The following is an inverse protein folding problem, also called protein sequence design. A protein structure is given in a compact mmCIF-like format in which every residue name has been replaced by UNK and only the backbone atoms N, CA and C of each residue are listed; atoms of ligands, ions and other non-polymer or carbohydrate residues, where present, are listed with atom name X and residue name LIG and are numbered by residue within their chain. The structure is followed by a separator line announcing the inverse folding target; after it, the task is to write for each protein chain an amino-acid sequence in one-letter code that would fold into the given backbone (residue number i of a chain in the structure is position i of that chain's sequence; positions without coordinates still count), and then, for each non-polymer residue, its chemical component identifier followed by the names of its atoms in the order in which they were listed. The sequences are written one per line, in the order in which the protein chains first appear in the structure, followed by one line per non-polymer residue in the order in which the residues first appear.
data_IF_341822859389
#
_entry.id   IF_341822859389
#
_cell.length_a   1.000
_cell.length_b   1.000
_cell.length_c   1.000
_cell.angle_alpha   90.00
_cell.angle_beta   90.00
_cell.angle_gamma   90.00
#
_symmetry.space_group_name_H-M   'P 1'
#
loop_
_entity.id
_entity.type
_entity.pdbx_description
1 polymer ?
#
# COMPACT_ATOMS: atom_id res chain seq x y z
N UNK A 1 -4.44 -25.18 -29.92
CA UNK A 1 -5.40 -25.03 -28.37
C UNK A 1 -3.98 -23.53 -28.13
N UNK A 2 -4.89 -22.02 -27.71
CA UNK A 2 -3.70 -21.02 -27.47
C UNK A 2 -2.99 -21.59 -25.94
N UNK A 3 -1.97 -21.41 -25.54
CA UNK A 3 -1.29 -21.27 -24.05
C UNK A 3 -1.78 -20.47 -23.66
N UNK A 4 -2.97 -20.65 -22.27
CA UNK A 4 -3.01 -19.75 -21.41
C UNK A 4 -1.80 -18.83 -20.89
N UNK A 5 -1.91 -17.57 -20.96
CA UNK A 5 -0.41 -16.82 -20.37
C UNK A 5 -0.17 -17.14 -18.74
N UNK A 6 -1.01 -17.58 -18.12
CA UNK A 6 -1.00 -18.37 -16.55
C UNK A 6 -0.21 -19.46 -16.61
N UNK A 7 -0.45 -20.41 -17.47
CA UNK A 7 -0.07 -21.41 -17.61
C UNK A 7 -0.99 -22.67 -16.81
N UNK A 8 -2.02 -22.25 -16.63
CA UNK A 8 -3.57 -22.71 -15.67
C UNK A 8 -4.55 -23.07 -16.60
N UNK A 9 -5.44 -24.01 -16.57
CA UNK A 9 -6.34 -23.37 -17.01
C UNK A 9 -7.88 -23.29 -16.34
N UNK A 10 -7.92 -22.05 -15.67
CA UNK A 10 -8.84 -21.88 -15.09
C UNK A 10 -10.52 -22.36 -14.88
N UNK A 11 -11.18 -22.82 -14.48
CA UNK A 11 -12.89 -23.25 -14.11
C UNK A 11 -13.23 -22.45 -12.92
N UNK A 12 -14.47 -21.94 -13.65
CA UNK A 12 -15.14 -20.63 -12.61
C UNK A 12 -16.32 -21.04 -11.61
N UNK A 13 -16.81 -20.75 -10.67
CA UNK A 13 -17.58 -20.76 -10.02
C UNK A 13 -18.24 -19.57 -10.05
N UNK A 14 -19.36 -19.84 -10.97
CA UNK A 14 -20.15 -18.16 -11.03
C UNK A 14 -21.48 -18.25 -11.66
N UNK A 15 -22.19 -17.21 -11.27
CA UNK A 15 -23.58 -17.20 -11.84
C UNK A 15 -23.84 -17.35 -13.41
N UNK A 16 -24.88 -18.33 -13.63
CA UNK A 16 -25.56 -18.35 -14.91
C UNK A 16 -25.35 -17.22 -15.90
N UNK A 17 -26.13 -16.36 -15.23
CA UNK A 17 -26.02 -14.76 -16.10
C UNK A 17 -24.24 -14.77 -16.39
N UNK A 18 -23.55 -14.34 -14.78
CA UNK A 18 -22.01 -14.23 -15.63
C UNK A 18 -21.56 -14.97 -16.48
N UNK A 19 -21.68 -16.58 -16.49
CA UNK A 19 -21.43 -17.51 -17.53
C UNK A 19 -20.36 -17.23 -18.71
N UNK A 20 -21.18 -16.78 -19.59
CA UNK A 20 -20.80 -16.25 -20.76
C UNK A 20 -19.78 -14.94 -21.03
N UNK A 21 -19.37 -14.25 -19.65
CA UNK A 21 -19.00 -13.59 -19.80
C UNK A 21 -17.37 -13.48 -18.88
N UNK A 22 -17.29 -15.16 -17.98
CA UNK A 22 -16.23 -15.48 -17.33
C UNK A 22 -15.51 -16.47 -18.21
N UNK A 23 -16.40 -16.86 -19.69
CA UNK A 23 -15.66 -17.92 -20.47
C UNK A 23 -14.73 -16.82 -21.66
N UNK A 24 -15.53 -15.82 -22.18
CA UNK A 24 -14.91 -14.82 -22.69
C UNK A 24 -13.32 -14.09 -22.16
N UNK A 25 -12.84 -13.97 -20.95
CA UNK A 25 -11.89 -13.75 -19.89
C UNK A 25 -10.76 -14.81 -19.71
N UNK A 26 -11.30 -16.13 -20.50
CA UNK A 26 -10.48 -17.73 -20.98
C UNK A 26 -10.81 -18.22 -19.33
N UNK A 27 -11.72 -18.77 -18.89
CA UNK A 27 -12.89 -19.83 -18.36
C UNK A 27 -12.61 -20.95 -19.21
N UNK A 28 -11.99 -22.21 -18.85
CA UNK A 28 -12.20 -23.36 -19.62
C UNK A 28 -13.82 -23.91 -19.20
N UNK A 29 -14.15 -23.76 -18.14
CA UNK A 29 -15.31 -24.32 -17.90
C UNK A 29 -15.95 -23.40 -16.70
N UNK A 30 -17.43 -23.24 -16.45
CA UNK A 30 -17.79 -22.49 -15.53
C UNK A 30 -19.45 -23.43 -15.05
N UNK A 31 -19.18 -23.55 -13.74
CA UNK A 31 -20.23 -24.04 -12.77
C UNK A 31 -21.23 -23.25 -12.23
N UNK A 32 -22.77 -22.85 -11.95
CA UNK A 32 -23.19 -22.09 -11.38
C UNK A 32 -23.28 -22.73 -9.67
N UNK A 33 -22.95 -21.58 -8.63
CA UNK A 33 -22.21 -21.61 -7.45
C UNK A 33 -23.89 -22.05 -6.76
N UNK A 34 -24.96 -21.68 -7.54
CA UNK A 34 -26.15 -21.92 -7.07
C UNK A 34 -26.84 -23.44 -7.65
N UNK A 35 -26.39 -24.44 -7.75
CA UNK A 35 -26.23 -25.60 -8.27
C UNK A 35 -25.90 -26.64 -7.40
N UNK A 36 -26.54 -26.94 -7.09
CA UNK A 36 -26.22 -28.44 -5.83
C UNK A 36 -25.30 -29.19 -6.52
N UNK A 37 -25.40 -29.24 -7.86
CA UNK A 37 -24.05 -30.23 -8.84
C UNK A 37 -22.97 -29.12 -8.91
N UNK A 38 -22.69 -27.87 -8.11
CA UNK A 38 -21.47 -27.13 -8.98
C UNK A 38 -20.08 -28.16 -8.60
N UNK A 39 -19.79 -28.47 -8.00
CA UNK A 39 -18.63 -29.65 -7.52
C UNK A 39 -18.62 -30.57 -8.47
N UNK A 40 -19.72 -31.24 -8.63
CA UNK A 40 -19.65 -32.00 -9.76
C UNK A 40 -19.10 -31.67 -11.14
N UNK A 41 -19.73 -30.33 -11.64
CA UNK A 41 -19.61 -29.88 -13.01
C UNK A 41 -18.68 -29.33 -12.69
N UNK A 42 -17.52 -28.69 -12.20
CA UNK A 42 -16.23 -28.52 -11.89
C UNK A 42 -15.54 -29.64 -11.77
N UNK A 43 -15.69 -30.66 -11.29
CA UNK A 43 -14.80 -32.17 -11.65
C UNK A 43 -14.89 -32.35 -12.97
N UNK A 44 -16.09 -32.20 -13.86
CA UNK A 44 -15.78 -32.79 -14.99
C UNK A 44 -15.40 -32.04 -15.66
N UNK A 45 -15.25 -30.88 -15.66
CA UNK A 45 -14.72 -29.70 -16.54
C UNK A 45 -13.18 -29.99 -16.48
N UNK A 46 -12.35 -30.14 -14.90
CA UNK A 46 -11.25 -30.72 -15.20
C UNK A 46 -10.82 -32.19 -15.26
N UNK A 47 -11.17 -33.09 -16.36
CA UNK A 47 -11.43 -34.11 -17.17
C UNK A 47 -10.57 -35.45 -16.26
N UNK A 48 -10.86 -35.11 -15.01
CA UNK A 48 -9.87 -36.24 -14.08
C UNK A 48 -8.48 -35.94 -13.88
N UNK A 49 -8.15 -34.67 -14.37
CA UNK A 49 -6.99 -33.94 -13.25
C UNK A 49 -7.05 -33.53 -12.18
N UNK A 50 -6.50 -33.96 -11.08
CA UNK A 50 -6.52 -33.61 -9.53
C UNK A 50 -6.53 -31.83 -9.53
N UNK A 51 -7.95 -31.23 -9.34
CA UNK A 51 -7.52 -29.43 -9.08
C UNK A 51 -6.52 -29.26 -7.63
N UNK A 52 -5.36 -28.89 -8.01
CA UNK A 52 -4.63 -29.00 -6.76
C UNK A 52 -4.34 -27.14 -6.56
N UNK A 53 -5.01 -26.37 -6.84
CA UNK A 53 -5.13 -24.98 -6.55
C UNK A 53 -6.90 -24.79 -6.45
N UNK A 54 -7.27 -23.79 -5.77
CA UNK A 54 -8.64 -23.08 -6.03
C UNK A 54 -8.50 -22.01 -4.83
N UNK A 55 -9.13 -21.01 -6.15
CA UNK A 55 -8.97 -19.72 -5.22
C UNK A 55 -10.47 -19.53 -4.69
N UNK A 56 -10.52 -18.46 -3.82
CA UNK A 56 -12.09 -18.33 -2.81
C UNK A 56 -11.77 -16.75 -2.76
N UNK A 57 -12.59 -16.28 -3.76
CA UNK A 57 -12.99 -15.43 -3.71
C UNK A 57 -14.06 -14.41 -2.71
N UNK A 58 -14.86 -15.36 -2.31
CA UNK A 58 -16.33 -15.25 -1.39
C UNK A 58 -15.75 -15.60 -0.26
N UNK A 59 -15.22 -16.28 0.34
CA UNK A 59 -14.48 -16.67 1.56
C UNK A 59 -16.04 -16.52 2.90
N UNK A 60 -17.03 -17.30 2.07
CA UNK A 60 -17.87 -17.56 2.90
C UNK A 60 -18.08 -19.36 3.05
N UNK A 61 -18.51 -20.08 4.46
CA UNK A 61 -19.13 -21.57 4.74
C UNK A 61 -19.48 -22.52 3.01
N UNK A 62 -19.86 -22.00 2.57
CA UNK A 62 -20.50 -22.23 1.17
C UNK A 62 -19.25 -22.26 0.45
N UNK A 63 -18.75 -21.28 0.01
CA UNK A 63 -17.79 -21.01 -0.58
C UNK A 63 -16.48 -21.80 -0.75
N UNK A 64 -16.14 -22.49 0.31
CA UNK A 64 -14.64 -22.89 0.79
C UNK A 64 -15.44 -23.74 0.96
N UNK A 65 -16.48 -24.32 1.55
CA UNK A 65 -17.08 -25.77 1.54
C UNK A 65 -17.16 -26.44 -0.30
N UNK A 66 -17.54 -25.88 -1.03
CA UNK A 66 -17.24 -26.16 -2.40
C UNK A 66 -15.70 -26.39 -3.21
N UNK A 67 -14.95 -25.53 -2.53
CA UNK A 67 -13.41 -25.45 -3.24
C UNK A 67 -12.89 -26.58 -2.63
N UNK A 68 -13.29 -26.63 -1.28
CA UNK A 68 -12.11 -28.15 -0.41
C UNK A 68 -12.47 -29.44 -0.95
N UNK A 69 -14.04 -29.32 -1.64
CA UNK A 69 -14.58 -30.47 -2.20
C UNK A 69 -14.08 -30.31 -3.93
N UNK A 70 -14.05 -29.55 -4.42
CA UNK A 70 -13.11 -29.73 -5.40
C UNK A 70 -11.91 -30.15 -5.77
N UNK A 71 -11.19 -29.99 -4.72
CA UNK A 71 -9.97 -30.38 -4.49
C UNK A 71 -8.98 -31.39 -4.34
N UNK A 72 -8.19 -31.80 -5.00
CA UNK A 72 -7.97 -33.14 -5.51
C UNK A 72 -7.64 -34.21 -4.02
N UNK A 73 -7.78 -35.39 -3.77
CA UNK A 73 -7.64 -36.29 -2.45
C UNK A 73 -6.25 -36.11 -2.06
N UNK A 74 -5.22 -35.93 -2.88
CA UNK A 74 -4.16 -35.61 -1.80
C UNK A 74 -3.65 -34.21 -1.64
N UNK A 75 -4.65 -33.70 -1.83
CA UNK A 75 -4.73 -32.43 -1.13
C UNK A 75 -4.32 -31.64 -2.01
N UNK A 76 -4.46 -30.18 -1.53
CA UNK A 76 -4.14 -28.95 -2.57
C UNK A 76 -4.31 -27.97 -1.87
N UNK A 77 -3.59 -26.41 -2.95
CA UNK A 77 -3.34 -24.98 -2.04
C UNK A 77 -4.94 -24.60 -2.10
N UNK A 78 -5.30 -24.14 -1.25
CA UNK A 78 -6.83 -23.11 -1.40
C UNK A 78 -6.38 -21.85 -1.01
N UNK A 79 -6.70 -20.78 -1.39
CA UNK A 79 -6.18 -19.22 -1.47
C UNK A 79 -7.68 -18.64 -1.00
N UNK A 80 -7.50 -17.72 -0.28
CA UNK A 80 -8.86 -16.86 0.04
C UNK A 80 -8.49 -15.24 0.24
N UNK A 81 -9.67 -14.36 0.18
CA UNK A 81 -9.38 -12.92 0.47
C UNK A 81 -9.60 -12.58 2.18
N UNK A 82 -10.13 -13.07 3.15
CA UNK A 82 -10.58 -12.52 4.13
C UNK A 82 -9.99 -13.91 5.67
N UNK A 83 -9.94 -13.34 6.77
CA UNK A 83 -9.39 -13.72 8.14
C UNK A 83 -10.65 -15.30 8.30
N UNK A 84 -10.29 -16.52 8.06
CA UNK A 84 -11.21 -17.59 7.98
C UNK A 84 -11.56 -17.55 9.14
N UNK A 85 -13.10 -17.50 10.09
CA UNK A 85 -13.23 -17.58 11.03
C UNK A 85 -12.84 -19.39 11.29
N UNK A 86 -11.72 -20.10 11.85
CA UNK A 86 -11.64 -21.27 12.63
C UNK A 86 -12.85 -21.28 13.24
N UNK A 87 -13.69 -22.40 12.87
CA UNK A 87 -14.50 -23.69 13.28
C UNK A 87 -14.50 -24.78 13.13
N UNK A 88 -13.64 -25.17 12.28
CA UNK A 88 -12.92 -27.00 12.25
C UNK A 88 -11.28 -27.20 12.02
N UNK A 89 -11.24 -27.24 12.85
CA UNK A 89 -9.33 -27.61 12.78
C UNK A 89 -9.03 -28.70 12.12
N UNK A 90 -7.56 -28.33 11.82
CA UNK A 90 -6.79 -29.15 11.24
C UNK A 90 -6.55 -29.13 9.80
N UNK A 91 -5.44 -28.14 9.50
CA UNK A 91 -4.59 -28.10 8.66
C UNK A 91 -3.87 -26.54 8.25
N UNK A 92 -2.30 -26.71 8.26
CA UNK A 92 -1.71 -25.18 8.23
C UNK A 92 -1.72 -24.93 6.61
N UNK A 93 -2.40 -23.35 6.86
CA UNK A 93 -3.41 -23.37 5.53
C UNK A 93 -2.50 -21.88 5.26
N UNK A 94 -2.18 -21.32 4.23
CA UNK A 94 -1.82 -20.60 3.43
C UNK A 94 -2.71 -19.46 2.77
N UNK A 95 -2.32 -18.10 3.29
CA UNK A 95 -3.45 -16.88 2.93
C UNK A 95 -3.50 -16.08 1.78
N UNK A 96 -3.81 -15.86 1.15
CA UNK A 96 -3.95 -15.07 -0.22
C UNK A 96 -5.32 -14.40 -1.09
N UNK A 97 -5.68 -13.22 -1.47
CA UNK A 97 -6.49 -12.24 -1.32
C UNK A 97 -7.05 -12.05 -3.41
N UNK A 98 -7.87 -12.55 -3.88
CA UNK A 98 -8.95 -11.53 -4.68
C UNK A 98 -10.15 -11.60 -5.15
N UNK A 99 -11.38 -11.45 -5.64
CA UNK A 99 -11.40 -9.95 -5.98
C UNK A 99 -13.23 -9.38 -5.51
N UNK A 100 -13.34 -8.15 -4.75
CA UNK A 100 -14.86 -7.62 -4.89
C UNK A 100 -15.34 -7.92 -3.52
N UNK A 101 -15.18 -7.04 -2.81
CA UNK A 101 -15.86 -6.64 -1.26
C UNK A 101 -17.37 -5.65 -1.49
N UNK A 102 -18.03 -5.48 -1.59
CA UNK A 102 -19.02 -4.40 -1.15
C UNK A 102 -19.36 -3.94 0.18
N UNK A 103 -18.33 -3.08 0.60
CA UNK A 103 -18.46 -3.11 1.83
C UNK A 103 -19.65 -1.63 1.70
N UNK A 104 -20.94 -1.92 3.12
CA UNK A 104 -21.57 -0.94 3.14
C UNK A 104 -21.60 -1.08 4.50
N UNK A 105 -21.04 0.28 4.75
CA UNK A 105 -21.11 1.15 6.16
C UNK A 105 -21.68 1.80 6.30
N UNK A 106 -23.01 1.97 7.46
CA UNK A 106 -23.71 3.17 7.83
C UNK A 106 -23.00 3.94 9.07
N UNK A 107 -22.78 4.85 8.39
CA UNK A 107 -22.39 5.64 9.02
C UNK A 107 -23.36 7.10 9.70
N UNK A 108 -23.57 7.21 10.90
CA UNK A 108 -23.72 8.06 12.17
C UNK A 108 -23.40 9.22 12.62
N UNK A 109 -23.32 10.04 11.75
CA UNK A 109 -22.20 11.53 12.07
C UNK A 109 -22.75 11.66 13.34
N UNK A 110 -22.52 12.05 14.37
CA UNK A 110 -22.24 12.06 15.98
C UNK A 110 -22.25 14.13 15.92
N UNK A 111 -22.26 14.52 14.64
CA UNK A 111 -22.19 15.97 14.82
C UNK A 111 -23.99 16.57 15.09
N UNK A 112 -24.20 16.47 16.17
CA UNK A 112 -25.63 17.11 16.86
C UNK A 112 -25.43 18.45 16.43
N UNK A 113 -25.95 18.78 15.28
CA UNK A 113 -26.75 19.83 14.84
C UNK A 113 -28.20 19.45 15.00
N UNK A 114 -28.65 20.41 15.93
CA UNK A 114 -29.93 20.17 16.32
C UNK A 114 -31.13 20.35 14.79
N UNK A 115 -31.66 19.61 14.53
CA UNK A 115 -33.27 20.02 13.88
C UNK A 115 -33.34 19.77 12.60
N UNK A 116 -33.35 18.38 12.16
CA UNK A 116 -32.98 17.39 10.87
C UNK A 116 -32.95 15.99 10.94
N UNK A 117 -34.19 15.61 10.57
CA UNK A 117 -35.06 13.94 11.38
C UNK A 117 -34.26 13.39 9.30
N UNK A 118 -32.79 13.40 9.46
CA UNK A 118 -32.42 12.94 8.19
C UNK A 118 -31.75 11.46 8.48
N UNK A 119 -32.43 10.53 8.34
CA UNK A 119 -31.89 8.83 8.20
C UNK A 119 -30.46 8.87 7.75
N UNK A 120 -29.56 8.06 8.15
CA UNK A 120 -28.14 8.27 8.13
C UNK A 120 -28.27 7.59 6.83
N UNK A 121 -27.13 8.82 6.31
CA UNK A 121 -27.01 8.33 4.61
C UNK A 121 -26.11 7.20 4.24
N UNK A 122 -26.65 6.34 3.78
CA UNK A 122 -26.09 4.76 3.83
C UNK A 122 -25.08 5.04 2.64
N UNK A 123 -23.82 4.68 3.46
CA UNK A 123 -22.44 5.34 2.42
C UNK A 123 -22.16 3.99 1.35
N UNK A 124 -22.43 3.56 0.46
CA UNK A 124 -22.53 2.54 -0.66
C UNK A 124 -20.74 2.58 -1.06
N UNK A 125 -20.09 1.73 -0.59
CA UNK A 125 -18.92 1.40 -1.66
C UNK A 125 -18.37 0.33 -2.47
N UNK A 126 -18.02 0.27 -3.35
CA UNK A 126 -17.57 -0.86 -4.08
C UNK A 126 -15.77 -0.98 -4.16
N UNK A 127 -15.32 -1.80 -3.45
CA UNK A 127 -14.09 -2.14 -3.50
C UNK A 127 -13.28 -3.22 -3.86
N UNK A 128 -12.12 -2.72 -4.56
CA UNK A 128 -11.85 -3.86 -5.67
C UNK A 128 -10.64 -4.02 -5.84
N UNK A 129 -10.52 -5.68 -5.49
CA UNK A 129 -8.70 -5.69 -5.62
C UNK A 129 -8.56 -6.16 -6.70
N UNK A 130 -7.33 -5.36 -7.24
CA UNK A 130 -6.46 -5.29 -8.57
C UNK A 130 -5.11 -5.51 -8.90
N UNK A 131 -4.59 -6.43 -9.75
CA UNK A 131 -3.26 -6.67 -9.52
C UNK A 131 -2.07 -5.80 -9.61
N UNK A 132 -1.10 -6.17 -8.92
CA UNK A 132 0.22 -5.01 -8.66
C UNK A 132 1.25 -6.23 -8.90
N UNK A 133 2.72 -5.26 -9.62
CA UNK A 133 3.76 -5.96 -9.45
C UNK A 133 4.64 -6.04 -8.55
N UNK A 134 4.59 -6.93 -6.95
CA UNK A 134 5.90 -6.55 -6.13
C UNK A 134 6.11 -7.77 -5.61
N UNK A 135 6.57 -8.09 -4.03
CA UNK A 135 6.36 -8.91 -3.44
C UNK A 135 6.13 -8.89 -2.27
N UNK A 136 6.11 -10.18 -1.20
CA UNK A 136 5.63 -10.16 0.58
C UNK A 136 6.98 -11.13 1.14
N UNK A 137 7.75 -10.14 1.79
CA UNK A 137 8.12 -10.89 3.06
C UNK A 137 7.73 -10.60 4.45
N UNK A 138 7.64 -11.25 5.82
CA UNK A 138 7.53 -10.82 6.85
C UNK A 138 8.73 -11.32 7.59
N UNK A 139 9.26 -12.82 7.21
CA UNK A 139 10.35 -13.58 8.21
C UNK A 139 11.27 -13.90 7.01
N UNK A 140 12.75 -14.38 7.52
CA UNK A 140 12.80 -15.19 6.57
C UNK A 140 12.89 -15.96 5.50
N UNK A 141 12.05 -16.67 5.70
CA UNK A 141 11.21 -17.82 5.19
C UNK A 141 10.18 -17.78 4.50
N UNK A 142 9.49 -16.55 4.56
CA UNK A 142 7.76 -16.34 4.24
C UNK A 142 7.60 -15.89 3.00
N UNK A 143 8.97 -15.71 2.07
CA UNK A 143 8.94 -14.75 1.02
C UNK A 143 7.81 -15.08 -0.55
N UNK A 144 6.72 -14.89 -0.68
CA UNK A 144 5.63 -15.21 -1.48
C UNK A 144 4.87 -15.76 -1.32
N UNK A 145 4.15 -15.61 0.47
CA UNK A 145 3.60 -16.45 1.41
C UNK A 145 2.08 -15.96 1.18
N UNK A 146 2.48 -15.08 0.58
CA UNK A 146 0.92 -13.27 1.04
C UNK A 146 1.12 -13.02 -0.80
N UNK A 147 -0.06 -12.40 -0.86
CA UNK A 147 -0.33 -11.91 -2.15
C UNK A 147 -0.29 -10.07 -2.00
N UNK A 148 0.60 -9.83 -3.04
CA UNK A 148 0.01 -7.94 -3.35
C UNK A 148 -0.81 -7.92 -4.19
N UNK A 149 -1.29 -6.77 -4.30
CA UNK A 149 -2.59 -5.87 -4.74
C UNK A 149 -2.81 -4.61 -4.71
N UNK A 150 -3.19 -4.10 -5.70
CA UNK A 150 -3.44 -2.52 -6.21
C UNK A 150 -5.20 -2.28 -5.26
N UNK A 151 -5.60 -1.34 -5.54
CA UNK A 151 -7.23 -1.20 -4.51
C UNK A 151 -8.18 -0.42 -5.50
N UNK A 152 -8.96 -0.73 -6.44
CA UNK A 152 -10.18 0.25 -6.47
C UNK A 152 -11.33 0.64 -6.26
N UNK A 153 -11.24 2.15 -5.39
CA UNK A 153 -12.63 2.26 -4.67
C UNK A 153 -13.45 3.00 -5.43
N UNK A 154 -14.68 2.63 -5.79
CA UNK A 154 -16.00 3.61 -5.88
C UNK A 154 -17.20 4.01 -5.07
N UNK A 155 -17.19 4.88 -5.00
CA UNK A 155 -18.26 5.88 -4.05
C UNK A 155 -18.99 6.82 -4.67
N UNK A 156 -20.51 6.78 -4.25
CA UNK A 156 -20.76 8.28 -4.45
C UNK A 156 -20.58 8.78 -6.27
N UNK A 157 -20.34 7.83 -7.01
CA UNK A 157 -20.30 8.46 -8.27
C UNK A 157 -18.59 8.72 -8.52
N UNK A 158 -18.08 8.65 -7.82
CA UNK A 158 -16.42 9.14 -7.37
C UNK A 158 -15.46 7.66 -7.74
N UNK A 159 -14.52 7.92 -8.25
CA UNK A 159 -13.43 6.55 -8.33
C UNK A 159 -12.18 6.80 -7.72
N UNK A 160 -11.46 5.97 -6.97
CA UNK A 160 -9.87 6.22 -6.71
C UNK A 160 -9.40 4.58 -6.79
N UNK A 161 -7.82 5.02 -6.94
CA UNK A 161 -7.27 3.69 -7.06
C UNK A 161 -5.96 4.19 -6.55
N UNK A 162 -5.69 2.99 -5.92
CA UNK A 162 -4.64 2.76 -4.55
C UNK A 162 -3.47 1.93 -5.69
N UNK A 163 -2.52 2.26 -6.14
CA UNK A 163 -1.71 1.59 -6.99
C UNK A 163 -0.69 0.29 -5.91
N UNK A 164 -0.86 0.63 -4.50
CA UNK A 164 0.32 -0.19 -3.76
C UNK A 164 1.68 0.11 -4.16
N UNK A 165 2.37 -0.84 -3.77
CA UNK A 165 4.06 -0.78 -3.93
C UNK A 165 4.05 -1.79 -4.95
N UNK A 166 4.35 -1.24 -6.31
CA UNK A 166 4.65 -2.04 -7.57
C UNK A 166 5.45 -1.09 -8.35
N UNK A 167 6.15 -2.34 -8.57
CA UNK A 167 7.01 -2.13 -10.33
C UNK A 167 6.53 -2.00 -11.02
N UNK A 168 7.17 -1.64 -12.10
CA UNK A 168 6.70 -1.75 -14.31
C UNK A 168 7.67 -2.19 -15.46
N UNK A 169 8.67 -2.27 -14.63
CA UNK A 169 9.81 -2.74 -16.08
C UNK A 169 11.04 -3.56 -14.95
N UNK A 170 11.06 -4.39 -15.20
CA UNK A 170 12.38 -5.06 -14.85
C UNK A 170 13.64 -4.85 -15.28
N UNK A 171 14.73 -3.99 -15.22
CA UNK A 171 15.71 -2.93 -15.54
C UNK A 171 16.96 -3.96 -15.51
N UNK A 172 17.54 -4.40 -16.55
CA UNK A 172 19.01 -5.33 -16.42
C UNK A 172 20.02 -4.11 -15.55
N UNK A 173 21.17 -4.77 -15.54
CA UNK A 173 22.02 -4.21 -14.79
C UNK A 173 23.09 -3.99 -15.34
N UNK A 174 23.99 -2.52 -15.56
CA UNK A 174 24.24 -1.46 -16.39
C UNK A 174 23.30 -0.91 -17.18
N UNK A 175 22.06 -1.00 -17.26
CA UNK A 175 21.25 -0.11 -18.10
C UNK A 175 20.96 1.15 -17.18
N UNK A 176 21.03 2.20 -18.39
CA UNK A 176 20.71 3.61 -17.55
C UNK A 176 19.10 3.76 -18.16
N UNK A 177 18.72 4.27 -16.54
CA UNK A 177 17.21 4.93 -17.35
C UNK A 177 16.92 5.96 -18.14
N UNK A 178 16.09 5.81 -18.98
CA UNK A 178 16.03 6.47 -20.03
C UNK A 178 16.91 6.31 -21.17
N UNK A 179 18.21 5.52 -20.87
CA UNK A 179 19.37 5.19 -21.95
C UNK A 179 19.02 4.23 -23.11
N UNK A 180 19.72 4.58 -24.38
CA UNK A 180 19.38 3.88 -25.57
C UNK A 180 19.01 2.46 -25.43
N UNK A 181 17.72 1.89 -25.76
CA UNK A 181 17.01 0.78 -25.69
C UNK A 181 16.26 0.77 -24.56
N UNK A 182 15.71 1.66 -23.69
CA UNK A 182 15.26 1.67 -22.44
C UNK A 182 13.86 1.64 -22.59
N UNK A 183 13.43 2.19 -23.51
CA UNK A 183 12.01 2.36 -24.75
C UNK A 183 11.28 1.29 -25.14
N UNK A 184 12.52 0.06 -25.26
CA UNK A 184 12.22 -1.62 -25.65
C UNK A 184 12.11 -1.93 -24.60
N UNK A 185 12.55 -2.03 -23.17
CA UNK A 185 12.41 -3.19 -22.32
C UNK A 185 10.71 -3.18 -22.29
N UNK A 186 10.49 -4.48 -21.70
CA UNK A 186 8.83 -5.35 -21.61
C UNK A 186 8.92 -4.72 -20.34
N UNK A 187 7.29 -4.32 -20.61
CA UNK A 187 6.91 -3.51 -19.05
C UNK A 187 5.71 -4.17 -18.61
N UNK A 188 5.07 -3.96 -17.49
CA UNK A 188 3.88 -4.79 -17.17
C UNK A 188 2.45 -4.42 -17.65
N UNK A 189 1.44 -4.97 -18.99
CA UNK A 189 0.71 -4.71 -18.99
C UNK A 189 -0.57 -4.53 -18.77
N UNK A 190 -0.54 -5.45 -17.11
CA UNK A 190 -1.71 -5.03 -16.36
C UNK A 190 -2.18 -3.94 -16.32
N UNK A 191 -1.33 -3.05 -15.76
CA UNK A 191 -1.46 -1.27 -15.88
C UNK A 191 -2.76 -0.94 -16.85
N UNK A 192 -2.47 -0.90 -18.01
CA UNK A 192 -3.37 -1.00 -19.02
C UNK A 192 -4.13 -1.46 -19.47
N UNK A 193 -4.20 -2.53 -19.05
CA UNK A 193 -5.30 -3.79 -18.45
C UNK A 193 -6.76 -3.12 -17.40
N UNK A 194 -5.81 -2.61 -16.42
CA UNK A 194 -6.84 -2.11 -15.55
C UNK A 194 -7.17 -0.87 -15.53
N UNK A 195 -6.76 0.25 -16.72
CA UNK A 195 -7.65 1.20 -17.37
C UNK A 195 -8.44 0.70 -18.22
N UNK A 196 -8.15 -0.14 -18.82
CA UNK A 196 -9.31 -0.71 -19.54
C UNK A 196 -10.40 -1.55 -19.47
N UNK A 197 -10.57 -2.03 -18.09
CA UNK A 197 -11.31 -2.79 -17.89
C UNK A 197 -12.26 -2.12 -16.22
N UNK A 198 -11.31 -1.69 -15.77
CA UNK A 198 -11.68 -1.08 -14.74
C UNK A 198 -11.91 0.54 -14.74
N UNK A 199 -10.84 1.09 -15.01
CA UNK A 199 -10.98 2.79 -15.51
C UNK A 199 -11.73 3.48 -16.94
N UNK A 200 -11.79 4.21 -16.49
CA UNK A 200 -10.72 5.32 -16.05
C UNK A 200 -11.08 5.82 -14.08
N UNK A 201 -10.27 6.22 -13.85
CA UNK A 201 -10.52 6.60 -12.24
C UNK A 201 -10.09 8.33 -12.46
N UNK A 202 -10.93 8.58 -10.89
CA UNK A 202 -11.23 10.36 -10.70
C UNK A 202 -9.66 10.54 -10.42
N UNK A 203 -9.34 9.59 -9.81
CA UNK A 203 -8.07 10.09 -8.77
C UNK A 203 -6.89 8.74 -8.50
N UNK A 204 -5.69 8.92 -9.17
CA UNK A 204 -4.87 7.74 -8.83
C UNK A 204 -3.71 8.32 -7.28
N UNK A 205 -3.03 6.81 -6.67
CA UNK A 205 -2.48 7.35 -5.59
C UNK A 205 -1.18 6.46 -6.07
N UNK A 206 -0.32 6.95 -6.43
CA UNK A 206 0.96 5.85 -7.17
C UNK A 206 2.11 6.33 -7.09
N UNK A 207 2.83 4.82 -6.59
CA UNK A 207 4.42 5.45 -6.05
C UNK A 207 5.30 6.09 -6.73
N UNK A 208 6.50 6.75 -6.41
CA UNK A 208 7.63 7.28 -6.91
C UNK A 208 8.75 7.10 -6.28
N UNK A 209 9.26 6.66 -5.20
CA UNK A 209 10.18 6.22 -4.12
C UNK A 209 10.51 5.00 -4.36
N UNK A 210 11.41 4.46 -3.76
CA UNK A 210 12.14 3.36 -3.37
C UNK A 210 12.60 2.09 -4.46
N UNK A 211 13.51 3.26 -5.35
CA UNK A 211 13.31 3.11 -6.85
C UNK A 211 14.71 2.58 -7.23
N UNK A 212 15.88 2.89 -6.47
CA UNK A 212 17.51 2.68 -7.06
C UNK A 212 17.79 1.82 -6.21
N UNK A 213 19.18 1.15 -6.53
CA UNK A 213 19.44 0.51 -8.00
C UNK A 213 18.21 0.38 -9.11
N UNK A 214 17.99 0.52 -10.12
CA UNK A 214 17.04 0.41 -11.10
C UNK A 214 16.93 -1.17 -11.40
N UNK A 215 18.47 -1.79 -11.39
CA UNK A 215 18.55 -3.02 -11.91
C UNK A 215 17.52 -3.88 -10.24
N UNK A 216 17.86 -3.31 -9.15
CA UNK A 216 17.81 -4.20 -8.19
C UNK A 216 16.04 -3.93 -8.01
N UNK A 217 15.53 -2.83 -7.99
CA UNK A 217 14.03 -2.27 -7.64
C UNK A 217 13.29 -2.18 -8.84
N UNK A 218 13.54 -2.25 -9.76
CA UNK A 218 12.71 -1.77 -10.89
C UNK A 218 11.28 -2.99 -10.93
N UNK A 219 11.71 -3.99 -11.17
CA UNK A 219 10.64 -5.36 -10.87
C UNK A 219 10.05 -5.05 -9.93
N UNK A 220 9.94 -4.21 -8.60
CA UNK A 220 9.37 -4.07 -7.37
C UNK A 220 8.82 -2.87 -7.23
N UNK A 221 9.70 -1.83 -7.32
CA UNK A 221 9.31 -0.56 -7.60
C UNK A 221 9.88 0.55 -8.86
N UNK A 222 8.63 1.19 -8.71
CA UNK A 222 8.40 2.37 -10.06
C UNK A 222 8.90 3.40 -9.75
N UNK A 223 9.71 3.62 -10.63
CA UNK A 223 10.40 5.05 -10.84
C UNK A 223 9.73 6.20 -10.86
N UNK A 224 9.74 7.24 -10.82
CA UNK A 224 8.95 8.52 -11.09
C UNK A 224 8.48 8.28 -12.90
N UNK A 225 9.20 7.92 -13.38
CA UNK A 225 9.10 7.57 -15.29
C UNK A 225 8.27 6.83 -14.99
N UNK A 226 8.27 5.42 -14.55
CA UNK A 226 7.54 4.62 -14.70
C UNK A 226 6.20 4.80 -14.06
N UNK A 227 5.99 5.63 -12.95
CA UNK A 227 4.68 5.78 -11.95
C UNK A 227 3.68 6.83 -12.94
N UNK A 228 4.57 8.20 -14.21
CA UNK A 228 4.17 8.56 -15.24
C UNK A 228 3.21 7.38 -16.62
N UNK A 229 3.96 6.47 -16.91
CA UNK A 229 3.26 5.71 -17.77
C UNK A 229 2.30 4.93 -17.22
N UNK A 230 2.50 4.06 -15.63
CA UNK A 230 1.49 3.74 -15.17
C UNK A 230 0.05 4.74 -14.80
N UNK A 231 0.07 5.88 -14.81
CA UNK A 231 -1.10 7.11 -14.96
C UNK A 231 -1.30 6.88 -15.78
N UNK A 232 -0.95 7.10 -16.59
CA UNK A 232 -1.95 6.83 -18.61
C UNK A 232 -2.23 5.46 -19.03
N UNK A 233 -1.60 4.76 -18.36
CA UNK A 233 -1.88 3.02 -18.96
C UNK A 233 -3.19 2.87 -17.27
N UNK A 234 -3.71 3.59 -16.67
CA UNK A 234 -4.41 3.24 -15.80
C UNK A 234 -5.69 3.96 -16.19
N UNK A 235 -5.30 5.59 -16.89
CA UNK A 235 -5.79 6.34 -17.58
C UNK A 235 -6.95 6.75 -16.29
N UNK A 236 -6.05 7.41 -15.21
CA UNK A 236 -6.40 8.43 -13.98
C UNK A 236 -6.36 9.57 -14.57
N UNK A 237 -7.29 10.16 -14.00
CA UNK A 237 -8.21 11.67 -14.54
C UNK A 237 -6.68 12.85 -13.90
N UNK A 238 -6.49 12.30 -12.58
CA UNK A 238 -5.41 13.06 -11.49
C UNK A 238 -4.64 12.43 -11.18
N UNK A 239 -3.37 12.20 -10.13
CA UNK A 239 -2.50 11.49 -9.96
C UNK A 239 -2.32 12.04 -8.63
N UNK A 240 -2.17 11.32 -7.16
CA UNK A 240 -1.13 11.78 -6.05
C UNK A 240 -0.03 11.14 -6.00
N UNK A 241 1.29 11.43 -6.01
CA UNK A 241 2.24 10.99 -5.47
C UNK A 241 2.79 10.54 -4.33
N UNK A 242 3.03 8.88 -3.87
CA UNK A 242 2.89 8.20 -2.57
C UNK A 242 4.28 7.83 -2.74
N UNK A 243 4.74 6.71 -1.36
CA UNK A 243 6.05 5.84 -1.54
C UNK A 243 7.49 7.00 -1.11
N UNK A 244 7.17 8.18 -0.96
CA UNK A 244 8.66 9.09 -1.00
C UNK A 244 8.15 9.59 0.14
N UNK A 245 9.49 10.67 0.41
CA UNK A 245 9.56 12.01 1.37
C UNK A 245 9.33 11.36 2.84
N UNK A 246 9.17 10.44 3.16
CA UNK A 246 9.09 9.35 4.60
C UNK A 246 9.74 8.64 5.20
N UNK A 247 10.28 7.36 4.43
CA UNK A 247 11.69 6.41 4.96
C UNK A 247 12.64 6.13 3.81
N UNK A 248 14.07 6.40 4.30
CA UNK A 248 14.78 5.97 2.81
C UNK A 248 14.49 4.35 3.10
N UNK A 249 14.31 3.67 2.01
CA UNK A 249 14.56 2.65 2.13
C UNK A 249 15.23 1.82 1.05
N UNK A 250 15.64 3.02 0.16
CA UNK A 250 16.84 2.61 -1.19
C UNK A 250 17.53 3.81 -0.96
N UNK A 251 18.55 3.77 -1.74
CA UNK A 251 19.84 4.60 -2.19
C UNK A 251 19.73 6.20 -3.18
N UNK A 252 18.73 6.23 -3.80
CA UNK A 252 17.92 7.71 -3.64
C UNK A 252 17.79 8.59 -2.90
N UNK A 253 18.44 9.56 -2.97
CA UNK A 253 17.95 11.07 -2.06
C UNK A 253 16.79 11.11 -2.04
N UNK A 254 16.36 11.61 -1.17
CA UNK A 254 14.95 11.57 -0.38
C UNK A 254 14.16 12.81 -1.01
N UNK A 255 14.83 13.89 -1.93
CA UNK A 255 14.21 15.16 -2.75
C UNK A 255 14.40 14.90 -3.84
N UNK A 256 14.97 13.42 -4.33
CA UNK A 256 15.13 13.41 -6.15
C UNK A 256 13.68 13.01 -6.81
N UNK A 257 12.95 12.10 -6.18
CA UNK A 257 11.87 11.41 -6.92
C UNK A 257 10.88 12.43 -6.88
N UNK A 258 10.10 13.70 -6.50
CA UNK A 258 10.38 15.01 -7.32
C UNK A 258 10.25 15.36 -8.20
N UNK A 259 11.75 15.74 -8.31
CA UNK A 259 12.16 16.44 -9.28
C UNK A 259 12.21 15.19 -10.41
N UNK A 260 12.69 14.34 -10.63
CA UNK A 260 12.27 12.64 -11.62
C UNK A 260 10.69 12.81 -12.11
N UNK A 261 9.81 13.33 -11.29
CA UNK A 261 8.74 13.53 -11.52
C UNK A 261 8.35 14.47 -12.66
N UNK A 262 8.92 15.44 -12.31
CA UNK A 262 8.70 16.58 -12.97
C UNK A 262 9.54 16.68 -14.23
N UNK A 263 10.74 16.13 -14.53
CA UNK A 263 11.08 15.63 -15.27
C UNK A 263 10.52 14.50 -16.33
N UNK A 264 9.88 13.47 -15.96
CA UNK A 264 9.08 12.48 -16.42
C UNK A 264 8.00 13.15 -17.15
N UNK A 265 7.24 14.23 -16.31
CA UNK A 265 5.81 14.35 -16.90
C UNK A 265 6.14 15.75 -18.04
N UNK A 266 7.28 16.38 -17.84
CA UNK A 266 7.84 17.29 -18.75
C UNK A 266 8.55 16.53 -20.36
N UNK A 267 8.68 15.26 -20.32
CA UNK A 267 8.84 14.29 -21.29
C UNK A 267 8.15 13.95 -21.97
N UNK A 268 6.87 13.57 -21.11
CA UNK A 268 5.51 13.04 -21.90
C UNK A 268 4.93 14.23 -22.17
N UNK A 269 4.97 15.82 -22.01
CA UNK A 269 4.21 16.42 -22.34
C UNK A 269 3.10 16.71 -21.40
N UNK A 270 2.83 16.36 -20.16
CA UNK A 270 2.00 16.28 -19.35
C UNK A 270 1.74 17.10 -18.23
N UNK A 271 1.01 17.99 -18.06
CA UNK A 271 0.86 18.86 -16.89
C UNK A 271 1.17 18.91 -15.55
N UNK A 272 2.57 19.99 -15.51
CA UNK A 272 2.65 19.37 -13.74
C UNK A 272 1.97 20.33 -13.14
N UNK A 273 0.75 20.50 -12.80
CA UNK A 273 -0.52 21.04 -12.02
C UNK A 273 -0.45 20.24 -10.96
N UNK A 274 -0.33 21.00 -9.69
CA UNK A 274 -0.80 20.46 -8.55
C UNK A 274 0.53 20.04 -8.16
N UNK A 275 2.05 19.49 -8.52
CA UNK A 275 3.01 18.92 -8.03
C UNK A 275 3.80 19.89 -7.00
N UNK A 276 3.58 21.34 -6.89
CA UNK A 276 3.84 22.36 -5.91
C UNK A 276 3.33 22.16 -4.77
N UNK A 277 1.28 21.38 -4.78
CA UNK A 277 0.95 21.57 -3.95
C UNK A 277 1.22 20.30 -3.40
N UNK A 278 1.59 19.24 -3.84
CA UNK A 278 2.45 17.67 -3.16
C UNK A 278 3.08 18.64 -2.53
N UNK A 279 4.73 19.05 -2.97
CA UNK A 279 5.81 19.32 -1.98
C UNK A 279 4.72 20.45 -1.12
N UNK A 280 4.12 21.19 -0.74
CA UNK A 280 3.70 22.01 -0.16
C UNK A 280 2.94 21.37 1.02
N UNK A 281 2.17 20.24 0.93
CA UNK A 281 1.46 19.12 1.29
C UNK A 281 2.54 18.79 2.19
N UNK A 282 3.47 18.07 1.78
CA UNK A 282 4.48 17.02 2.25
C UNK A 282 5.59 17.96 3.32
N UNK A 283 5.71 19.22 3.01
CA UNK A 283 6.13 20.05 4.21
C UNK A 283 5.19 20.52 5.46
N UNK A 284 4.07 20.44 5.12
CA UNK A 284 3.12 20.57 6.16
C UNK A 284 3.21 19.76 6.79
N UNK A 285 3.02 18.42 6.61
CA UNK A 285 3.31 17.06 7.27
C UNK A 285 4.29 16.87 7.47
N UNK A 286 5.39 17.17 7.09
CA UNK A 286 7.02 16.91 8.15
C UNK A 286 6.83 17.89 9.48
N UNK A 287 6.17 19.19 9.10
CA UNK A 287 6.13 19.57 10.69
C UNK A 287 5.29 19.33 11.61
N UNK A 288 3.77 18.32 11.27
CA UNK A 288 2.77 17.53 11.89
C UNK A 288 3.40 16.14 12.56
N UNK A 289 4.54 16.04 11.57
CA UNK A 289 5.54 14.45 12.17
C UNK A 289 6.00 15.01 13.47
N UNK A 290 6.54 16.12 13.89
CA UNK A 290 7.27 16.41 14.74
C UNK A 290 6.50 16.91 16.45
N UNK A 291 5.12 17.08 15.22
CA UNK A 291 4.12 17.62 17.28
C UNK A 291 4.10 15.85 17.38
N UNK A 292 3.59 15.26 16.30
CA UNK A 292 3.04 13.90 16.82
C UNK A 292 4.20 12.99 17.61
N UNK A 293 5.34 12.85 17.56
CA UNK A 293 6.52 12.32 17.75
C UNK A 293 6.93 12.58 19.33
N UNK A 294 6.23 14.47 19.50
CA UNK A 294 6.83 15.17 21.05
C UNK A 294 5.52 14.91 21.77
N UNK A 295 4.14 14.72 21.24
CA UNK A 295 3.04 14.14 22.21
C UNK A 295 3.06 12.44 22.02
N UNK A 296 3.75 11.95 21.96
CA UNK A 296 3.57 10.51 22.16
C UNK A 296 4.60 10.04 22.97
N UNK A 297 5.90 10.45 22.83
CA UNK A 297 6.51 10.41 24.50
C UNK A 297 6.06 11.14 25.36
N UNK A 298 5.74 12.20 24.71
CA UNK A 298 5.39 12.78 26.13
C UNK A 298 4.48 11.46 27.27
N UNK A 299 3.07 11.38 26.54
CA UNK A 299 2.29 10.97 27.30
C UNK A 299 3.30 9.43 27.62
N UNK A 300 4.01 9.08 26.94
CA UNK A 300 4.43 8.17 27.52
C UNK A 300 5.21 7.99 28.93
N UNK A 301 6.23 9.31 29.35
CA UNK A 301 6.51 9.76 30.58
C UNK A 301 5.84 10.10 31.31
N UNK A 302 4.47 10.79 31.13
CA UNK A 302 3.56 10.94 32.20
C UNK A 302 2.65 9.69 32.60
N UNK A 303 2.91 8.81 32.02
CA UNK A 303 2.44 7.23 32.24
C UNK A 303 3.75 6.60 33.41
N UNK A 304 4.61 6.43 32.76
CA UNK A 304 5.94 6.31 34.02
C UNK A 304 6.02 7.05 34.88
N UNK A 305 5.89 8.22 35.31
CA UNK A 305 5.89 9.32 35.89
C UNK A 305 4.53 8.78 36.87
N UNK A 306 3.28 8.32 36.57
CA UNK A 306 2.39 8.03 37.24
C UNK A 306 2.47 7.07 37.70
N UNK A 307 2.43 5.90 37.15
CA UNK A 307 3.09 4.38 37.96
C UNK A 307 4.06 4.56 38.66
N UNK A 308 5.13 4.89 38.36
CA UNK A 308 6.66 5.07 39.05
C UNK A 308 7.02 6.04 40.22
N UNK A 309 6.40 7.00 40.39
CA UNK A 309 7.02 8.45 41.12
C UNK A 309 7.35 8.00 42.17
N UNK A 310 7.54 6.36 42.67
CA UNK A 310 8.09 6.04 44.58
C UNK A 310 9.49 6.16 44.03
N UNK A 311 10.13 6.16 42.97
CA UNK A 311 11.75 6.43 42.96
C UNK A 311 11.94 7.41 42.50
N UNK A 312 12.89 8.32 43.47
CA UNK A 312 13.24 9.77 43.47
C UNK A 312 14.01 9.68 41.90
N UNK A 313 15.59 9.32 42.08
CA UNK A 313 15.99 8.86 40.58
C UNK A 313 15.42 8.44 39.80
N UNK A 314 14.27 8.08 39.44
CA UNK A 314 13.68 7.60 38.32
C UNK A 314 12.80 8.65 37.92
N UNK A 315 11.96 9.75 38.85
CA UNK A 315 11.88 10.61 38.40
C UNK A 315 12.43 11.72 37.81
N UNK A 316 13.36 12.11 38.03
CA UNK A 316 14.42 12.61 38.13
C UNK A 316 14.75 12.20 36.70
N UNK A 317 15.33 10.87 35.90
CA UNK A 317 15.33 10.91 34.82
C UNK A 317 14.19 11.21 33.77
N UNK A 318 12.96 10.86 34.47
CA UNK A 318 11.95 11.27 33.50
C UNK A 318 11.45 12.24 33.53
N UNK A 319 11.83 13.66 33.79
CA UNK A 319 12.00 14.86 33.94
C UNK A 319 13.13 15.34 32.87
N UNK A 320 14.34 14.43 33.14
CA UNK A 320 15.55 14.77 32.31
C UNK A 320 15.21 14.55 30.36
N UNK A 321 15.05 13.27 30.17
CA UNK A 321 14.74 13.00 29.28
C UNK A 321 13.30 13.74 28.13
N UNK A 322 12.34 13.99 29.29
CA UNK A 322 10.84 15.13 28.70
C UNK A 322 11.62 16.33 28.22
N UNK A 323 12.46 16.99 29.24
CA UNK A 323 13.27 18.17 28.99
C UNK A 323 14.08 18.01 27.84
N UNK A 324 14.67 17.15 27.01
CA UNK A 324 15.62 16.69 26.30
C UNK A 324 14.38 16.24 25.14
N UNK A 325 13.38 15.65 25.08
CA UNK A 325 12.10 15.58 23.78
C UNK A 325 11.89 17.25 23.59
N UNK A 326 11.38 17.76 24.69
CA UNK A 326 10.88 19.05 24.12
C UNK A 326 11.69 19.86 23.69
N UNK A 327 12.72 20.36 24.27
CA UNK A 327 14.36 20.63 23.41
C UNK A 327 14.24 20.42 21.92
N UNK A 328 14.38 18.85 22.37
CA UNK A 328 15.08 18.71 20.58
C UNK A 328 13.21 18.78 19.63
N UNK A 329 12.57 18.25 20.21
CA UNK A 329 11.23 18.68 19.52
C UNK A 329 11.24 20.43 18.74
N UNK A 330 10.86 21.24 20.01
CA UNK A 330 11.13 22.47 19.09
C UNK A 330 12.23 22.64 18.54
N UNK A 331 13.41 22.48 18.48
CA UNK A 331 14.64 22.52 17.51
C UNK A 331 14.08 22.23 16.24
N UNK A 332 13.70 21.19 16.05
CA UNK A 332 13.41 19.67 14.41
C UNK A 332 12.41 21.15 14.25
N UNK A 333 11.01 21.23 14.79
CA UNK A 333 10.28 22.18 14.42
C UNK A 333 10.72 22.97 13.61
N UNK A 334 11.10 23.54 14.16
CA UNK A 334 12.10 25.60 14.07
C UNK A 334 12.41 24.96 12.83
N UNK A 335 13.47 24.03 12.65
CA UNK A 335 14.33 23.72 11.56
C UNK A 335 13.58 23.11 10.17
N UNK A 336 12.57 22.63 10.34
CA UNK A 336 11.41 21.98 9.55
C UNK A 336 11.16 23.42 8.52
N UNK A 337 10.81 24.37 9.54
CA UNK A 337 10.21 25.70 9.06
C UNK A 337 11.01 26.35 8.12
N UNK A 338 12.09 26.62 8.41
CA UNK A 338 13.46 26.85 8.19
C UNK A 338 14.08 26.49 6.90
N UNK A 339 13.53 25.07 6.76
CA UNK A 339 14.48 24.08 5.82
C UNK A 339 14.74 24.56 4.42
N UNK A 340 13.96 25.90 4.15
CA UNK A 340 14.52 26.71 3.00
C UNK A 340 14.07 28.25 3.42
N UNK A 341 14.60 29.02 3.38
CA UNK A 341 14.34 30.52 3.45
C UNK A 341 14.36 30.88 1.37
N UNK A 342 13.57 31.49 1.18
CA UNK A 342 12.18 31.36 1.81
C UNK A 342 11.70 29.76 1.58
N UNK A 343 10.60 29.76 1.96
CA UNK A 343 9.96 27.60 2.28
C UNK A 343 9.56 27.46 0.77
N UNK A 344 8.70 28.82 0.00
CA UNK A 344 8.49 28.48 -1.18
C UNK A 344 9.47 27.58 -2.18
N UNK A 345 10.93 27.84 -2.21
CA UNK A 345 11.81 27.16 -2.92
C UNK A 345 11.74 25.86 -2.96
N UNK A 346 11.20 25.18 -1.75
CA UNK A 346 11.12 23.89 -1.60
C UNK A 346 10.10 23.27 -2.87
N UNK A 347 9.37 24.08 -3.42
CA UNK A 347 7.92 23.54 -4.29
C UNK A 347 8.14 24.69 -5.75
N UNK A 348 9.55 25.82 -5.90
CA UNK A 348 9.62 26.59 -6.50
C UNK A 348 11.36 26.63 -7.33
N UNK A 349 11.87 26.02 -7.59
CA UNK A 349 12.74 25.95 -7.80
C UNK A 349 13.39 26.95 -8.84
N UNK A 350 12.76 27.87 -9.37
CA UNK A 350 13.21 29.44 -9.76
C UNK A 350 13.48 30.46 -8.42
N UNK A 351 12.97 30.33 -7.53
CA UNK A 351 13.35 31.05 -6.33
C UNK A 351 15.05 30.71 -6.18
N UNK A 352 16.18 31.71 -5.68
CA UNK A 352 16.95 32.12 -5.71
C UNK A 352 17.26 32.29 -4.08
N UNK A 353 17.76 30.87 -3.28
CA UNK A 353 18.16 30.86 -2.02
C UNK A 353 18.58 29.58 -1.72
N UNK A 354 19.38 29.11 -0.46
CA UNK A 354 19.74 28.17 0.24
C UNK A 354 18.95 27.18 0.93
N UNK A 355 18.65 25.84 0.69
CA UNK A 355 17.75 24.80 1.88
C UNK A 355 18.76 23.93 2.36
N UNK A 356 18.56 23.90 3.73
CA UNK A 356 19.35 22.83 4.07
C UNK A 356 19.64 21.18 3.55
N UNK A 357 20.50 20.59 3.55
CA UNK A 357 20.26 19.49 3.43
C UNK A 357 19.24 18.19 4.09
N UNK A 358 18.15 18.06 3.42
CA UNK A 358 17.47 17.19 3.46
C UNK A 358 17.79 15.90 3.87
N UNK A 359 18.81 15.34 3.93
CA UNK A 359 18.88 13.73 3.94
C UNK A 359 19.75 14.09 5.20
N UNK A 360 20.84 14.79 4.97
CA UNK A 360 21.57 14.88 6.46
C UNK A 360 20.60 15.45 7.79
N UNK A 361 19.84 15.92 7.57
CA UNK A 361 18.64 16.59 8.22
C UNK A 361 17.92 15.85 8.79
N UNK A 362 17.25 14.84 8.29
CA UNK A 362 16.37 13.31 8.69
C UNK A 362 17.24 12.45 9.18
N UNK A 363 18.24 12.49 8.53
CA UNK A 363 19.35 11.50 9.77
C UNK A 363 19.47 11.72 10.91
N UNK A 364 20.39 12.80 10.85
CA UNK A 364 20.61 13.46 12.23
C UNK A 364 19.49 13.31 13.28
N UNK A 365 18.22 14.03 12.30
CA UNK A 365 16.84 13.92 13.52
C UNK A 365 16.48 12.37 13.76
N UNK A 366 16.27 11.58 12.97
CA UNK A 366 15.82 10.24 13.25
C UNK A 366 17.34 9.65 14.42
N UNK A 367 17.95 9.58 14.41
CA UNK A 367 19.15 9.50 15.28
C UNK A 367 18.95 9.91 16.96
N UNK A 368 18.36 11.14 17.08
CA UNK A 368 18.13 11.76 18.25
C UNK A 368 17.08 11.20 18.52
N UNK A 369 16.22 10.76 17.99
CA UNK A 369 14.67 10.17 17.75
C UNK A 369 14.23 8.68 18.43
N UNK A 370 15.32 7.94 18.22
CA UNK A 370 15.73 6.48 18.00
C UNK A 370 16.10 6.67 19.65
N UNK A 371 17.62 7.54 19.91
CA UNK A 371 17.82 7.53 20.97
C UNK A 371 17.18 7.66 22.34
N UNK A 372 16.14 8.29 22.09
CA UNK A 372 15.21 8.83 23.15
C UNK A 372 14.07 7.78 23.35
N UNK A 373 13.82 6.93 22.35
CA UNK A 373 13.21 5.40 22.34
C UNK A 373 13.60 4.48 22.86
N UNK A 374 15.11 4.38 22.63
CA UNK A 374 16.22 3.39 23.57
C UNK A 374 16.18 3.59 25.00
N UNK A 375 15.91 5.02 25.40
CA UNK A 375 16.31 5.69 26.69
C UNK A 375 14.44 4.99 27.22
N UNK A 376 13.64 5.43 26.60
CA UNK A 376 12.62 5.25 27.18
C UNK A 376 12.27 3.73 27.38
N UNK A 377 12.55 2.86 26.63
CA UNK A 377 12.49 1.31 26.60
C UNK A 377 13.83 0.82 27.74
N UNK A 378 14.30 1.12 27.67
CA UNK A 378 15.72 0.98 29.17
C UNK A 378 15.09 1.61 30.20
N UNK A 379 14.32 2.41 30.49
CA UNK A 379 13.36 2.75 32.35
C UNK A 379 12.28 2.02 32.09
N UNK A 380 11.83 1.12 31.38
CA UNK A 380 11.01 0.44 31.48
C UNK A 380 11.20 -1.04 32.12
N UNK A 381 12.40 -1.58 31.09
CA UNK A 381 13.10 -2.44 31.49
C UNK A 381 13.61 -2.78 32.77
N UNK A 382 14.44 -1.67 33.19
CA UNK A 382 14.81 -1.61 34.26
C UNK A 382 14.33 -1.59 35.75
N UNK A 383 12.81 -1.29 35.32
CA UNK A 383 11.45 -1.23 36.75
C UNK A 383 11.26 -3.07 36.26
N UNK A 384 11.00 -3.41 35.51
CA UNK A 384 10.59 -4.93 35.30
C UNK A 384 11.52 -5.83 36.35
N UNK A 385 12.95 -5.60 36.77
CA UNK A 385 13.58 -6.07 37.32
C UNK A 385 13.79 -5.84 38.58
N UNK A 386 12.94 -4.75 39.45
CA UNK A 386 12.85 -4.07 41.15
C UNK A 386 11.34 -4.73 41.49
N UNK A 387 10.82 -5.55 40.83
CA UNK A 387 9.38 -6.10 40.89
C UNK A 387 10.01 -7.71 41.19
#
# INVERSE_FOLDING_TARGET
MGTHRSGYAPIAACSSTSAPLVTKYGAVGTASYMSSSCVETVKAHAGGIPIRHALDCITDAESASVCFSALGRAGGHYAWLEEFQEQNGGRDMICQLVPNVLIRTAYRSSINKEGHDDAPAQIKARVSCLPSQHGSLRSGLDYGHTLWASWAITSGGKSAWFAGDTGYRCVPEGMEELGPGFDKLPWNPQFAQIGDLRGPFDLGLIPIGAYHPRFMYGGVHASPYDAVEIFQDTKCRRAMAMHWGAFALTSEPVDQPPEDLKKALGIKGLPQTGLSDVCATGYVMAVQFCLQQLFAKLCLLFLYYRIFSVSRPFVVCVYAVGAVQVGWSVATYVAHWLECTPPRKLWDPTVPETCLDAAAFLADGEAVNSLVDFVLVGLATRITRIT
#
